data_IF_545332349451
#
_entry.id   IF_545332349451
#
_cell.length_a   1.000
_cell.length_b   1.000
_cell.length_c   1.000
_cell.angle_alpha   90.00
_cell.angle_beta   90.00
_cell.angle_gamma   90.00
#
_symmetry.space_group_name_H-M   'P 1'
#
loop_
_entity.id
_entity.type
_entity.pdbx_description
1 polymer ?
#
# COMPACT_ATOMS: atom_id res chain seq x y z
N UNK A 1 -39.05 -24.15 -7.08
CA UNK A 1 -38.97 -23.54 -7.95
C UNK A 1 -37.80 -22.04 -6.93
N UNK A 2 -36.95 -22.52 -5.96
CA UNK A 2 -36.10 -21.88 -5.23
C UNK A 2 -34.87 -21.66 -5.41
N UNK A 3 -34.06 -22.60 -6.61
CA UNK A 3 -32.92 -22.75 -7.05
C UNK A 3 -32.10 -20.76 -7.56
N UNK A 4 -33.15 -20.66 -8.51
CA UNK A 4 -32.37 -19.27 -9.17
C UNK A 4 -32.02 -18.32 -8.49
N UNK A 5 -33.03 -17.84 -7.29
CA UNK A 5 -32.25 -16.92 -6.71
C UNK A 5 -30.99 -17.30 -5.92
N UNK A 6 -30.41 -18.34 -5.32
CA UNK A 6 -29.55 -19.23 -4.38
C UNK A 6 -28.18 -19.02 -5.54
N UNK A 7 -28.13 -19.52 -6.61
CA UNK A 7 -27.11 -19.14 -7.71
C UNK A 7 -27.08 -17.57 -8.16
N UNK A 8 -28.30 -16.77 -8.62
CA UNK A 8 -27.66 -15.62 -9.43
C UNK A 8 -27.27 -14.54 -8.08
N UNK A 9 -27.48 -15.07 -6.95
CA UNK A 9 -26.95 -13.93 -5.94
C UNK A 9 -25.30 -14.23 -5.71
N UNK A 10 -24.78 -14.79 -5.30
CA UNK A 10 -23.19 -15.33 -5.25
C UNK A 10 -22.67 -15.55 -6.20
N UNK A 11 -23.41 -15.52 -7.88
CA UNK A 11 -22.47 -14.53 -8.61
C UNK A 11 -22.73 -13.20 -9.26
N UNK A 12 -23.93 -12.51 -9.13
CA UNK A 12 -23.92 -11.15 -8.87
C UNK A 12 -23.03 -10.99 -7.70
N UNK A 13 -22.82 -11.12 -6.65
CA UNK A 13 -21.38 -10.42 -5.93
C UNK A 13 -20.45 -10.92 -5.42
N UNK A 14 -19.86 -12.15 -6.63
CA UNK A 14 -18.57 -12.18 -7.02
C UNK A 14 -18.45 -11.53 -7.81
N UNK A 15 -19.16 -11.05 -9.39
CA UNK A 15 -19.15 -10.04 -10.06
C UNK A 15 -19.13 -8.40 -9.52
N UNK A 16 -19.82 -7.97 -8.29
CA UNK A 16 -19.45 -6.94 -7.75
C UNK A 16 -18.22 -6.72 -7.00
N UNK A 17 -17.70 -7.89 -6.14
CA UNK A 17 -16.20 -8.14 -5.86
C UNK A 17 -15.21 -8.11 -6.79
N UNK A 18 -15.57 -8.99 -7.68
CA UNK A 18 -14.71 -8.87 -9.10
C UNK A 18 -14.07 -7.07 -9.40
N UNK A 19 -15.49 -6.74 -9.66
CA UNK A 19 -15.09 -5.20 -10.29
C UNK A 19 -14.75 -4.25 -9.23
N UNK A 20 -15.22 -4.09 -8.04
CA UNK A 20 -14.45 -3.27 -7.17
C UNK A 20 -13.13 -3.69 -7.27
N UNK A 21 -12.22 -4.82 -7.30
CA UNK A 21 -11.04 -5.05 -7.42
C UNK A 21 -10.16 -4.52 -8.60
N UNK A 22 -11.20 -4.75 -9.57
CA UNK A 22 -10.57 -4.50 -11.28
C UNK A 22 -10.54 -2.51 -11.04
N UNK A 23 -11.17 -2.13 -10.63
CA UNK A 23 -11.55 -0.54 -9.94
C UNK A 23 -9.97 -0.11 -9.67
N UNK A 24 -10.17 -0.54 -8.20
CA UNK A 24 -8.77 -0.75 -7.57
C UNK A 24 -7.84 -0.58 -8.12
N UNK A 25 -7.81 -1.70 -9.20
CA UNK A 25 -6.56 -1.71 -9.57
C UNK A 25 -6.29 -0.66 -10.61
N UNK A 26 -7.25 -0.60 -11.80
CA UNK A 26 -7.33 0.78 -12.47
C UNK A 26 -7.05 1.91 -12.04
N UNK A 27 -7.64 2.29 -10.54
CA UNK A 27 -7.19 3.74 -10.13
C UNK A 27 -5.67 4.01 -9.79
N UNK A 28 -5.32 2.55 -8.91
CA UNK A 28 -4.03 2.78 -8.48
C UNK A 28 -2.92 2.90 -9.61
N UNK A 29 -3.35 2.30 -10.65
CA UNK A 29 -2.52 2.63 -12.17
C UNK A 29 -2.48 3.67 -12.24
N UNK A 30 -3.45 4.72 -12.27
CA UNK A 30 -3.26 6.00 -12.87
C UNK A 30 -2.42 6.87 -12.29
N UNK A 31 -2.68 6.67 -10.55
CA UNK A 31 -1.87 7.17 -9.38
C UNK A 31 -0.24 7.01 -9.88
N UNK A 32 -0.23 5.77 -9.83
CA UNK A 32 0.85 4.89 -10.41
C UNK A 32 1.91 5.90 -11.21
N UNK A 33 0.99 5.88 -12.73
CA UNK A 33 1.64 6.46 -14.38
C UNK A 33 1.69 8.18 -13.56
N UNK A 34 0.85 8.93 -12.86
CA UNK A 34 0.73 10.14 -12.55
C UNK A 34 2.02 10.73 -11.56
N UNK A 35 2.48 9.38 -10.41
CA UNK A 35 3.44 9.87 -10.04
C UNK A 35 5.20 9.22 -10.59
N UNK A 36 4.83 8.59 -11.96
CA UNK A 36 6.19 8.37 -12.61
C UNK A 36 6.39 9.45 -13.60
N UNK A 37 5.22 10.13 -14.08
CA UNK A 37 5.44 11.36 -14.88
C UNK A 37 5.64 12.81 -13.77
N UNK A 38 5.16 12.64 -12.89
CA UNK A 38 5.66 14.16 -12.52
C UNK A 38 6.47 13.90 -11.50
N UNK A 39 7.29 12.92 -10.99
CA UNK A 39 8.60 12.73 -10.36
C UNK A 39 9.64 11.96 -10.99
N UNK A 40 9.53 11.59 -12.33
CA UNK A 40 10.62 10.83 -13.08
C UNK A 40 11.86 11.10 -12.94
N UNK A 41 12.34 12.21 -12.83
CA UNK A 41 13.53 13.06 -12.61
C UNK A 41 13.91 12.13 -11.17
N UNK A 42 13.07 12.58 -10.00
CA UNK A 42 12.88 12.54 -8.53
C UNK A 42 13.46 10.75 -8.36
N UNK A 43 12.95 9.61 -9.09
CA UNK A 43 12.83 8.57 -8.45
C UNK A 43 14.22 7.92 -8.64
N UNK A 44 14.63 7.60 -7.13
CA UNK A 44 16.27 7.01 -7.15
C UNK A 44 16.33 5.40 -7.59
N UNK A 45 14.89 4.53 -6.82
CA UNK A 45 15.25 3.49 -7.40
C UNK A 45 13.62 2.77 -7.07
N UNK A 46 13.27 1.81 -8.07
CA UNK A 46 12.34 0.88 -7.54
C UNK A 46 12.47 -0.53 -7.54
N UNK A 47 11.65 -0.71 -6.18
CA UNK A 47 11.91 -2.47 -5.96
C UNK A 47 10.27 -2.89 -5.71
N UNK A 48 10.49 -3.86 -6.43
CA UNK A 48 9.30 -4.85 -6.57
C UNK A 48 9.48 -6.10 -5.48
N UNK A 49 7.73 -6.45 -5.00
CA UNK A 49 7.75 -7.73 -4.53
C UNK A 49 8.01 -7.96 -3.10
N UNK A 50 8.21 -6.74 -2.38
CA UNK A 50 8.55 -6.54 -0.96
C UNK A 50 7.84 -7.18 -0.18
N UNK A 51 8.30 -8.09 1.04
CA UNK A 51 7.80 -8.56 1.98
C UNK A 51 7.32 -7.45 2.67
N UNK A 52 6.50 -7.63 3.10
CA UNK A 52 5.69 -6.55 4.35
C UNK A 52 4.84 -7.23 5.11
N UNK A 53 4.91 -6.63 6.73
CA UNK A 53 3.98 -7.01 7.90
C UNK A 53 2.93 -6.11 7.96
N UNK A 54 1.65 -6.02 8.50
CA UNK A 54 0.93 -4.70 8.61
C UNK A 54 0.08 -4.98 9.51
N UNK A 55 0.16 -4.42 10.49
CA UNK A 55 -0.77 -3.75 11.79
C UNK A 55 -1.36 -2.64 11.34
N UNK A 56 -2.94 -2.80 12.21
CA UNK A 56 -3.94 -1.75 12.18
C UNK A 56 -4.49 -1.92 13.50
N UNK A 57 -5.32 -0.81 13.81
CA UNK A 57 -6.06 -0.51 14.68
C UNK A 57 -7.02 0.43 14.53
N UNK A 58 -8.03 0.35 14.24
CA UNK A 58 -9.50 1.14 13.62
C UNK A 58 -10.44 0.77 13.05
N UNK A 59 -11.60 0.90 12.80
CA UNK A 59 -12.64 0.57 11.45
C UNK A 59 -12.63 0.88 10.48
N UNK A 60 -11.81 1.06 9.79
CA UNK A 60 -11.23 1.56 8.19
C UNK A 60 -9.71 0.88 8.16
N UNK A 61 -9.18 -0.32 8.27
CA UNK A 61 -8.26 -0.90 8.40
C UNK A 61 -7.96 -1.51 6.85
N UNK A 62 -9.30 -2.23 6.29
CA UNK A 62 -9.37 -3.38 5.53
C UNK A 62 -8.04 -2.99 4.18
N UNK A 63 -7.91 -1.86 3.44
CA UNK A 63 -7.27 -1.28 2.74
C UNK A 63 -5.50 -1.27 3.06
N UNK A 64 -5.49 -1.22 4.55
CA UNK A 64 -3.93 -1.79 5.37
C UNK A 64 -3.57 -2.63 5.49
N UNK A 65 -4.06 -3.88 5.17
CA UNK A 65 -3.78 -4.90 5.61
C UNK A 65 -2.77 -5.75 4.15
N UNK A 66 -1.55 -6.16 4.18
CA UNK A 66 -1.02 -6.63 3.24
C UNK A 66 -0.11 -7.35 3.48
N UNK A 67 0.52 -8.18 2.35
CA UNK A 67 2.09 -9.00 2.52
C UNK A 67 2.92 -8.39 1.62
N UNK A 68 2.70 -8.10 0.75
CA UNK A 68 2.98 -7.62 -0.32
C UNK A 68 3.12 -6.00 -1.05
N UNK A 69 4.01 -5.58 -1.45
CA UNK A 69 4.24 -4.30 -2.12
C UNK A 69 5.05 -3.69 -2.85
N UNK A 70 5.45 -2.83 -3.69
CA UNK A 70 6.29 -2.32 -4.64
C UNK A 70 6.46 -1.14 -4.16
N UNK A 71 7.95 -0.92 -4.04
CA UNK A 71 8.45 0.45 -3.40
C UNK A 71 8.77 1.71 -4.39
N UNK A 72 8.91 2.65 -4.35
CA UNK A 72 9.55 3.86 -5.53
C UNK A 72 9.87 4.96 -4.47
N UNK A 73 11.61 4.62 -4.20
CA UNK A 73 11.90 5.62 -3.73
C UNK A 73 12.08 6.85 -4.45
N UNK A 74 11.84 8.12 -3.71
CA UNK A 74 12.02 9.57 -4.10
C UNK A 74 12.87 10.01 -3.72
N UNK A 75 13.40 11.41 -3.80
CA UNK A 75 14.27 11.63 -3.17
C UNK A 75 14.16 12.54 -1.62
N UNK A 76 12.97 12.91 -1.58
CA UNK A 76 12.60 13.26 -0.25
C UNK A 76 10.61 12.42 0.32
N UNK A 77 10.89 11.38 -0.83
CA UNK A 77 9.24 10.81 -0.63
C UNK A 77 9.34 9.11 -1.00
N UNK A 78 8.87 7.84 0.10
CA UNK A 78 8.49 6.90 -0.08
C UNK A 78 7.28 6.66 -0.70
N UNK A 79 7.21 6.03 -2.12
CA UNK A 79 5.88 5.20 -1.97
C UNK A 79 6.05 3.67 -1.93
N UNK A 80 4.17 3.42 -1.77
CA UNK A 80 4.47 2.46 -1.29
C UNK A 80 3.03 1.36 -2.17
N UNK A 81 3.07 0.56 -3.15
CA UNK A 81 1.91 0.08 -3.75
C UNK A 81 1.51 -1.25 -3.20
N UNK A 82 0.42 -1.17 -2.61
CA UNK A 82 -0.32 -2.26 -2.27
C UNK A 82 -0.26 -3.26 -3.73
N UNK A 83 0.06 -4.81 -3.33
CA UNK A 83 0.21 -5.22 -4.52
C UNK A 83 -0.25 -6.96 -3.99
N UNK A 84 -1.04 -7.65 -4.87
CA UNK A 84 -1.50 -9.22 -4.40
C UNK A 84 -0.80 -9.65 -5.96
N UNK A 85 -0.49 -10.84 -5.62
CA UNK A 85 -0.38 -11.99 -6.61
C UNK A 85 -1.59 -13.02 -6.88
N UNK A 86 -1.90 -12.80 -8.34
CA UNK A 86 -2.77 -13.88 -8.83
C UNK A 86 -2.65 -14.86 -9.30
N UNK A 87 -1.94 -15.96 -9.13
CA UNK A 87 -1.02 -16.44 -10.16
C UNK A 87 -0.23 -16.03 -10.73
N UNK A 88 0.29 -15.94 -12.22
CA UNK A 88 1.04 -14.48 -12.61
C UNK A 88 0.66 -13.31 -13.04
N UNK A 89 -0.42 -13.09 -12.38
CA UNK A 89 -1.29 -11.65 -12.11
C UNK A 89 -0.86 -10.82 -11.17
N UNK A 90 -0.32 -9.66 -11.09
CA UNK A 90 -0.26 -8.87 -9.88
C UNK A 90 -1.35 -7.64 -9.86
N UNK A 91 -2.13 -7.61 -9.10
CA UNK A 91 -3.30 -6.46 -8.28
C UNK A 91 -2.73 -5.67 -7.58
N UNK A 92 -3.14 -4.81 -8.31
CA UNK A 92 -2.62 -3.10 -7.22
C UNK A 92 -3.86 -3.25 -6.60
N UNK A 93 -4.18 -2.49 -5.05
CA UNK A 93 -4.94 -2.19 -4.48
C UNK A 93 -5.06 -1.28 -3.72
N UNK A 94 -3.85 -0.58 -3.39
CA UNK A 94 -4.03 0.56 -2.93
C UNK A 94 -2.33 0.92 -3.16
N UNK A 95 -2.37 2.61 -3.07
CA UNK A 95 -1.27 3.55 -2.79
C UNK A 95 -1.01 4.49 -1.75
N UNK A 96 0.36 4.26 -1.23
CA UNK A 96 0.69 5.01 0.32
C UNK A 96 1.87 5.92 -0.29
N UNK A 97 1.20 6.99 -0.56
CA UNK A 97 2.68 8.13 -0.62
C UNK A 97 3.07 8.96 0.67
N UNK A 98 4.28 8.54 0.99
CA UNK A 98 5.08 8.79 2.26
C UNK A 98 5.77 10.15 2.04
N UNK A 99 5.61 11.25 2.07
CA UNK A 99 5.93 12.87 2.02
C UNK A 99 6.89 13.26 3.67
N UNK A 100 8.05 13.77 3.55
CA UNK A 100 8.35 14.39 5.10
C UNK A 100 7.96 14.99 5.83
N UNK A 101 6.29 15.88 5.03
CA UNK A 101 5.57 16.21 5.81
C UNK A 101 4.03 15.98 5.81
N UNK A 102 3.94 14.91 4.97
CA UNK A 102 3.12 14.59 4.51
C UNK A 102 2.45 13.02 3.92
N UNK A 103 1.48 12.26 4.51
CA UNK A 103 0.79 11.09 3.72
C UNK A 103 0.03 11.57 3.32
N UNK A 104 0.45 11.91 1.91
CA UNK A 104 -0.69 11.37 0.71
C UNK A 104 -1.64 10.37 0.33
N UNK A 105 -2.52 9.65 0.94
CA UNK A 105 -3.61 8.71 0.74
C UNK A 105 -4.17 7.98 2.46
N UNK A 106 -3.91 8.93 3.92
CA UNK A 106 -4.63 8.85 4.83
C UNK A 106 -3.33 9.22 5.71
N UNK A 107 -3.90 10.01 6.64
CA UNK A 107 -3.24 10.91 7.79
C UNK A 107 -1.73 11.35 7.93
N UNK A 108 -1.62 12.21 9.01
CA UNK A 108 -0.29 12.48 8.86
C UNK A 108 0.94 11.05 9.58
N UNK A 109 2.20 10.94 9.25
CA UNK A 109 2.99 10.25 9.61
C UNK A 109 3.25 10.37 11.20
N UNK A 110 3.11 9.44 11.81
CA UNK A 110 3.19 9.13 13.59
C UNK A 110 4.35 8.76 14.29
N UNK A 111 5.52 7.98 13.41
CA UNK A 111 6.32 7.28 14.05
C UNK A 111 7.12 6.75 12.40
N UNK A 112 8.44 7.09 12.09
CA UNK A 112 9.22 6.33 11.09
C UNK A 112 10.50 5.93 11.67
N UNK A 113 10.65 5.11 11.53
CA UNK A 113 11.92 3.94 12.16
C UNK A 113 12.65 3.53 11.32
N UNK A 114 13.74 4.05 10.34
CA UNK A 114 14.32 3.24 9.65
C UNK A 114 15.44 2.28 9.97
N UNK A 115 15.51 1.68 11.18
CA UNK A 115 16.58 1.32 12.01
C UNK A 115 15.69 0.66 13.06
N UNK A 116 14.86 -0.13 12.72
CA UNK A 116 14.21 -0.93 13.52
C UNK A 116 14.89 -2.32 14.10
N UNK A 117 14.46 -3.04 15.07
CA UNK A 117 15.20 -4.31 15.33
C UNK A 117 14.94 -5.41 14.09
N UNK A 118 16.08 -5.99 14.18
CA UNK A 118 16.18 -7.50 13.10
C UNK A 118 16.67 -6.76 11.74
N UNK A 119 16.90 -5.77 11.54
CA UNK A 119 16.85 -4.48 10.15
C UNK A 119 16.03 -4.62 9.28
N UNK A 120 14.81 -4.21 9.76
CA UNK A 120 13.57 -4.52 9.09
C UNK A 120 13.30 -2.20 9.32
N UNK A 121 12.10 -1.78 8.70
CA UNK A 121 11.94 -0.89 8.27
C UNK A 121 10.70 -0.32 8.98
N UNK A 122 10.10 0.14 9.85
CA UNK A 122 8.92 0.52 10.58
C UNK A 122 8.44 1.46 10.49
N UNK A 123 6.84 1.68 9.74
CA UNK A 123 6.58 3.05 9.24
C UNK A 123 5.34 3.20 9.96
N UNK A 124 4.90 4.30 10.92
CA UNK A 124 3.71 4.39 11.31
C UNK A 124 2.82 5.56 11.14
N UNK A 125 1.67 5.18 10.58
CA UNK A 125 0.76 6.80 10.24
C UNK A 125 -0.61 6.60 10.69
N UNK A 126 -1.15 7.65 10.72
CA UNK A 126 -2.71 7.46 11.35
C UNK A 126 -3.30 7.72 12.27
N UNK A 127 -4.09 7.79 12.95
CA UNK A 127 -4.70 7.83 14.35
C UNK A 127 -5.85 6.78 14.29
N UNK A 128 -5.54 6.61 15.52
CA UNK A 128 -7.22 4.95 15.81
C UNK A 128 -8.24 5.80 16.24
N UNK A 129 -9.07 5.80 15.51
CA UNK A 129 -10.59 6.39 16.19
C UNK A 129 -12.15 5.67 15.14
N UNK A 130 -13.08 6.28 15.41
CA UNK A 130 -14.13 5.70 14.75
C UNK A 130 -14.37 6.04 12.79
N UNK A 131 -14.08 6.86 13.09
CA UNK A 131 -13.31 7.02 11.43
C UNK A 131 -12.09 6.94 10.65
N UNK A 132 -11.00 6.73 11.44
CA UNK A 132 -9.40 7.14 11.07
C UNK A 132 -8.72 5.38 11.66
N UNK A 133 -7.59 5.07 11.24
CA UNK A 133 -6.67 4.41 11.61
C UNK A 133 -5.65 4.20 11.96
N UNK A 134 -5.23 3.74 12.68
CA UNK A 134 -2.94 3.68 12.93
C UNK A 134 -2.92 2.51 12.33
N UNK A 135 -2.09 2.87 11.50
CA UNK A 135 -1.19 2.22 10.39
C UNK A 135 0.39 1.81 10.86
N UNK A 136 0.81 0.20 10.79
CA UNK A 136 2.01 0.39 11.47
C UNK A 136 2.44 -0.88 10.16
N UNK A 137 3.62 -0.06 9.25
CA UNK A 137 3.73 -1.49 8.34
C UNK A 137 5.49 -1.63 8.54
N UNK A 138 5.66 -3.01 8.49
CA UNK A 138 6.61 -3.27 8.88
C UNK A 138 7.69 -3.82 6.97
N UNK A 139 8.35 -3.31 6.55
CA UNK A 139 9.23 -3.93 5.52
C UNK A 139 10.14 -4.94 5.64
N UNK A 140 10.09 -6.04 5.26
CA UNK A 140 11.09 -6.66 5.22
C UNK A 140 12.61 -6.44 4.34
N UNK A 141 13.63 -7.13 4.67
CA UNK A 141 14.84 -7.51 3.95
C UNK A 141 14.86 -6.69 2.50
N UNK A 142 15.31 -5.19 3.47
CA UNK A 142 15.55 -3.79 2.52
C UNK A 142 17.22 -3.89 3.03
N UNK A 143 18.40 -3.74 1.65
CA UNK A 143 19.59 -3.78 1.93
C UNK A 143 19.95 -2.44 2.89
N UNK A 144 21.19 -2.34 3.05
CA UNK A 144 21.50 -0.85 3.77
C UNK A 144 21.29 0.38 2.80
N UNK A 145 22.00 0.10 1.62
CA UNK A 145 21.60 1.21 0.80
C UNK A 145 20.34 1.74 0.37
N UNK A 146 19.14 1.00 0.26
CA UNK A 146 18.03 1.12 0.17
C UNK A 146 17.05 1.85 1.43
N UNK A 147 17.95 1.68 2.76
CA UNK A 147 17.38 2.29 3.88
C UNK A 147 17.77 3.61 3.37
N UNK A 148 19.05 3.85 3.37
CA UNK A 148 19.79 4.87 3.29
C UNK A 148 19.04 6.11 2.24
N UNK A 149 18.32 5.76 1.10
CA UNK A 149 17.58 6.26 0.15
C UNK A 149 16.17 6.83 1.00
N UNK A 150 15.86 6.06 1.69
CA UNK A 150 13.87 6.94 2.75
C UNK A 150 14.85 7.94 3.27
N UNK A 151 14.83 9.05 2.83
CA UNK A 151 15.16 10.31 3.32
C UNK A 151 13.69 11.26 3.44
N UNK A 152 13.02 10.83 4.57
CA UNK A 152 11.98 11.41 5.14
C UNK A 152 12.08 12.24 6.38
N UNK A 153 12.72 13.26 5.92
CA UNK A 153 12.77 14.56 6.91
C UNK A 153 12.10 15.55 7.68
#
# INVERSE_FOLDING_TARGET
MIAIPIIIFPLTLALLIFFSYKNNHKDVLKQLTFIREKYHDKILLEKTDVTCETSTSGLKNGKYLFTKCDLIFLENALTIIVSRKIGKQKLYSNLIFIESKIALGHGAIKRFNLHSFNGDVYIEFGESGFTSTNVTVQLKNLTPEEKNLIKIA
#
